data_IF_295312844087
#
_entry.id   IF_295312844087
#
_cell.length_a   1.000
_cell.length_b   1.000
_cell.length_c   1.000
_cell.angle_alpha   90.00
_cell.angle_beta   90.00
_cell.angle_gamma   90.00
#
_symmetry.space_group_name_H-M   'P 1'
#
loop_
_entity.id
_entity.type
_entity.pdbx_description
1 polymer ?
#
# COMPACT_ATOMS: atom_id res chain seq x y z
N UNK A 1 2.20 -10.21 1.35
CA UNK A 1 1.62 -8.83 0.72
C UNK A 1 0.33 -8.24 1.79
N UNK A 2 1.03 -9.13 3.36
CA UNK A 2 0.09 -8.44 4.27
C UNK A 2 1.60 -7.11 4.93
N UNK A 3 2.48 -7.19 5.24
CA UNK A 3 3.90 -6.53 5.65
C UNK A 3 3.23 -4.74 4.94
N UNK A 4 2.65 -4.85 4.03
CA UNK A 4 3.17 -3.14 2.84
C UNK A 4 2.32 -2.09 3.66
N UNK A 5 0.88 -2.98 4.64
CA UNK A 5 -0.21 -2.06 4.90
C UNK A 5 0.09 -1.82 6.63
N UNK A 6 0.81 -2.22 7.14
CA UNK A 6 1.20 -1.73 8.57
C UNK A 6 2.44 -0.70 8.09
N UNK A 7 2.89 -1.09 7.51
CA UNK A 7 4.16 -0.28 7.04
C UNK A 7 3.83 1.44 7.01
N UNK A 8 3.11 1.16 6.30
CA UNK A 8 2.00 2.59 5.65
C UNK A 8 1.50 2.91 7.02
N UNK A 9 0.55 2.75 8.23
CA UNK A 9 0.61 2.96 9.48
C UNK A 9 1.69 3.28 10.20
N UNK A 10 3.02 2.83 9.83
CA UNK A 10 4.10 3.39 10.59
C UNK A 10 4.55 4.73 10.26
N UNK A 11 4.83 4.84 8.50
CA UNK A 11 4.70 5.80 8.03
C UNK A 11 4.19 7.26 8.65
N UNK A 12 2.96 7.09 8.32
CA UNK A 12 1.73 7.79 8.90
C UNK A 12 2.28 8.33 10.17
N UNK A 13 2.24 7.69 11.40
CA UNK A 13 2.80 8.00 12.44
C UNK A 13 4.03 8.80 12.68
N UNK A 14 4.79 8.75 12.45
CA UNK A 14 6.52 9.23 11.49
C UNK A 14 5.93 10.70 11.42
N UNK A 15 5.45 10.78 10.36
CA UNK A 15 4.83 11.60 9.84
C UNK A 15 4.41 13.09 10.73
N UNK A 16 2.89 12.35 11.30
CA UNK A 16 2.10 13.01 12.43
C UNK A 16 2.95 13.33 13.72
N UNK A 17 4.08 12.66 14.17
CA UNK A 17 5.35 13.37 14.70
C UNK A 17 6.08 14.65 14.45
N UNK A 18 6.33 14.35 13.05
CA UNK A 18 6.80 15.61 12.51
C UNK A 18 6.15 16.71 12.49
N UNK A 19 4.91 16.52 12.00
CA UNK A 19 3.97 17.82 12.24
C UNK A 19 3.68 18.10 13.50
N UNK A 20 3.46 17.48 14.77
CA UNK A 20 3.31 17.77 15.72
C UNK A 20 4.34 19.36 16.16
N UNK A 21 5.52 18.39 16.09
CA UNK A 21 6.73 18.93 16.71
C UNK A 21 7.09 20.38 15.74
N UNK A 22 6.76 20.52 14.72
CA UNK A 22 5.96 22.00 13.84
C UNK A 22 5.06 22.41 14.06
N UNK A 23 4.14 21.99 15.46
CA UNK A 23 2.64 22.75 15.90
C UNK A 23 1.70 22.82 14.65
N UNK A 24 2.27 21.61 13.77
CA UNK A 24 1.06 21.52 12.76
C UNK A 24 0.06 20.42 13.23
N UNK A 25 -0.61 21.02 14.20
CA UNK A 25 -1.65 19.95 14.79
C UNK A 25 -2.56 19.62 14.05
N UNK A 26 -3.25 20.46 12.98
CA UNK A 26 -4.59 19.59 12.24
C UNK A 26 -3.68 18.91 11.73
N UNK A 27 -3.17 19.01 11.07
CA UNK A 27 -2.44 17.96 9.90
C UNK A 27 -1.85 16.74 10.63
N UNK A 28 -1.15 16.65 11.70
CA UNK A 28 -0.68 15.53 12.89
C UNK A 28 -1.81 14.72 12.95
N UNK A 29 -3.36 15.24 13.41
CA UNK A 29 -4.44 14.84 13.88
C UNK A 29 -4.63 14.23 12.38
N UNK A 30 -4.50 14.90 11.34
CA UNK A 30 -4.88 14.03 9.98
C UNK A 30 -4.53 12.43 9.79
N UNK A 31 -2.99 12.97 10.27
CA UNK A 31 -2.19 11.45 10.25
C UNK A 31 -2.12 10.59 10.53
N UNK A 32 -2.39 10.95 12.22
CA UNK A 32 -3.06 9.42 13.25
C UNK A 32 -4.29 8.83 12.41
N UNK A 33 -5.48 9.56 11.78
CA UNK A 33 -6.27 9.36 11.44
C UNK A 33 -6.03 8.29 10.55
N UNK A 34 -5.01 8.29 9.83
CA UNK A 34 -4.73 7.29 8.29
C UNK A 34 -3.61 6.25 8.57
N UNK A 35 -3.05 6.41 9.86
CA UNK A 35 -2.47 5.48 10.62
C UNK A 35 -2.97 4.27 11.54
N UNK A 36 -4.49 4.90 12.03
CA UNK A 36 -5.43 3.89 12.49
C UNK A 36 -6.35 2.84 11.16
N UNK A 37 -6.71 3.50 10.05
CA UNK A 37 -7.33 3.08 8.75
C UNK A 37 -6.54 2.59 8.48
N UNK A 38 -5.12 2.49 8.08
CA UNK A 38 -3.77 1.64 7.67
C UNK A 38 -4.11 0.60 8.55
N UNK A 39 -3.42 0.55 10.04
CA UNK A 39 -3.72 -0.19 10.77
C UNK A 39 -5.10 -1.71 10.39
N UNK A 40 -6.12 -1.04 10.65
CA UNK A 40 -7.03 -1.33 10.67
C UNK A 40 -7.28 -2.25 9.75
N UNK A 41 -7.12 -1.61 8.44
CA UNK A 41 -6.88 -1.85 6.98
C UNK A 41 -6.40 -3.58 7.20
N UNK A 42 -5.20 -3.35 7.43
CA UNK A 42 -4.03 -4.50 7.16
C UNK A 42 -4.47 -5.57 7.83
N UNK A 43 -5.25 -5.49 9.31
CA UNK A 43 -5.92 -6.48 9.58
C UNK A 43 -7.32 -7.34 9.16
N UNK A 44 -7.78 -6.37 8.54
CA UNK A 44 -8.98 -6.76 7.98
C UNK A 44 -8.73 -7.52 6.58
N UNK A 45 -7.62 -7.36 5.95
CA UNK A 45 -6.69 -8.35 4.95
C UNK A 45 -6.34 -9.57 4.94
N UNK A 46 -6.05 -9.47 6.17
CA UNK A 46 -5.52 -10.77 6.80
C UNK A 46 -7.04 -12.21 7.07
N UNK A 47 -7.80 -11.68 6.99
CA UNK A 47 -9.21 -12.27 6.86
C UNK A 47 -10.24 -11.99 5.89
N UNK A 48 -9.14 -11.72 4.51
CA UNK A 48 -9.84 -11.38 3.22
C UNK A 48 -10.81 -10.30 3.38
N UNK A 49 -10.67 -9.48 3.80
CA UNK A 49 -11.67 -8.17 3.51
C UNK A 49 -10.59 -7.12 3.42
N UNK A 50 -11.49 -6.61 1.89
CA UNK A 50 -10.58 -5.40 1.32
C UNK A 50 -11.55 -4.01 1.08
N UNK A 51 -11.51 -3.44 2.19
CA UNK A 51 -12.83 -1.97 2.04
C UNK A 51 -11.65 -1.17 1.29
N UNK A 52 -13.00 -0.03 0.53
CA UNK A 52 -12.73 0.66 -0.41
C UNK A 52 -12.47 1.97 0.11
N UNK A 53 -13.38 2.02 1.39
CA UNK A 53 -13.43 3.24 2.03
C UNK A 53 -12.89 3.40 3.27
N UNK A 54 -12.66 4.26 4.01
CA UNK A 54 -12.51 4.42 5.35
C UNK A 54 -13.68 3.95 6.31
N UNK A 55 -14.56 4.54 5.73
CA UNK A 55 -15.79 4.00 6.44
C UNK A 55 -15.99 2.88 6.52
N UNK A 56 -16.04 2.26 5.68
CA UNK A 56 -16.56 0.97 4.91
C UNK A 56 -14.66 0.20 6.12
N UNK A 57 -13.63 0.57 6.37
CA UNK A 57 -12.88 0.36 6.90
C UNK A 57 -13.11 0.08 8.53
N UNK A 58 -13.42 1.37 8.96
CA UNK A 58 -13.70 1.35 10.59
C UNK A 58 -15.12 0.87 10.51
N UNK A 59 -16.15 0.39 9.18
CA UNK A 59 -17.15 -0.36 10.10
C UNK A 59 -17.05 -1.79 10.09
N UNK A 60 -16.35 -2.81 9.23
CA UNK A 60 -15.65 -3.78 8.97
C UNK A 60 -14.55 -3.99 10.07
N UNK A 61 -14.13 -3.17 10.76
CA UNK A 61 -12.93 -3.35 11.78
C UNK A 61 -13.45 -3.58 13.04
N UNK A 62 -14.84 -2.91 13.33
CA UNK A 62 -15.54 -2.85 14.39
C UNK A 62 -16.44 -4.32 14.39
N UNK A 63 -16.84 -4.44 13.67
CA UNK A 63 -17.73 -5.84 13.52
C UNK A 63 -16.43 -7.12 13.27
N UNK A 64 -15.12 -7.30 12.82
CA UNK A 64 -14.09 -8.17 13.23
C UNK A 64 -13.77 -8.18 14.58
N UNK A 65 -13.42 -7.19 15.09
CA UNK A 65 -13.15 -7.40 16.87
C UNK A 65 -14.86 -7.61 17.77
N UNK A 66 -15.78 -7.78 17.17
CA UNK A 66 -17.07 -8.32 17.75
C UNK A 66 -17.06 -9.29 17.94
N UNK A 67 -16.48 -9.95 16.40
CA UNK A 67 -16.17 -11.53 16.06
C UNK A 67 -15.10 -12.45 17.31
N UNK A 68 -14.07 -11.42 17.20
CA UNK A 68 -12.74 -11.68 17.48
C UNK A 68 -12.90 -11.21 19.18
N UNK A 69 -13.14 -12.43 19.89
CA UNK A 69 -13.56 -12.38 21.44
C UNK A 69 -12.27 -12.33 21.96
N UNK A 70 -12.00 -11.64 22.72
CA UNK A 70 -10.50 -11.41 23.67
C UNK A 70 -9.64 -10.65 22.53
N UNK A 71 -9.29 -10.87 20.98
CA UNK A 71 -8.13 -10.28 20.32
C UNK A 71 -7.80 -8.98 20.20
N UNK A 72 -9.15 -8.13 20.07
CA UNK A 72 -9.08 -6.27 20.12
C UNK A 72 -9.46 -6.05 21.75
N UNK A 73 -8.39 -5.07 22.16
CA UNK A 73 -8.53 -4.53 23.30
C UNK A 73 -9.93 -3.57 23.90
N UNK A 74 -10.69 -3.64 24.51
CA UNK A 74 -12.01 -2.63 24.79
C UNK A 74 -11.56 -1.40 24.21
N UNK A 75 -10.18 -0.66 24.39
CA UNK A 75 -10.06 0.44 24.27
C UNK A 75 -10.28 0.74 22.46
N UNK A 76 -9.81 -0.02 21.95
CA UNK A 76 -10.33 -0.17 20.15
C UNK A 76 -11.40 -0.35 19.92
N UNK A 77 -12.58 -0.75 20.50
CA UNK A 77 -13.75 -1.00 20.07
C UNK A 77 -14.35 0.18 19.67
N UNK A 78 -15.42 0.25 18.88
CA UNK A 78 -16.13 1.05 18.24
C UNK A 78 -15.06 2.44 17.77
N UNK A 79 -14.18 2.14 17.00
CA UNK A 79 -13.41 2.62 16.10
C UNK A 79 -13.89 3.56 15.36
N UNK A 80 -15.12 3.42 14.61
CA UNK A 80 -15.62 4.45 13.58
C UNK A 80 -16.42 5.51 14.91
N UNK A 81 -16.55 5.48 15.78
CA UNK A 81 -17.22 6.49 17.00
C UNK A 81 -16.07 7.27 17.67
N UNK A 82 -14.66 6.68 18.12
CA UNK A 82 -13.28 6.93 18.71
C UNK A 82 -12.66 8.08 17.50
N UNK A 83 -12.91 7.58 16.66
CA UNK A 83 -12.07 7.94 14.95
C UNK A 83 -13.10 9.00 14.81
N UNK A 84 -14.20 9.23 14.54
CA UNK A 84 -14.87 10.15 13.83
C UNK A 84 -15.04 11.60 14.96
N UNK A 85 -14.34 11.43 15.51
CA UNK A 85 -14.42 13.14 16.71
C UNK A 85 -12.90 13.66 16.09
N UNK A 86 -12.22 13.57 15.35
CA UNK A 86 -11.01 14.08 14.37
C UNK A 86 -11.08 15.07 13.66
N UNK A 87 -12.89 15.44 13.42
CA UNK A 87 -13.27 16.60 12.61
C UNK A 87 -13.83 17.47 13.70
N UNK A 88 -13.18 17.03 14.68
CA UNK A 88 -13.62 18.99 15.93
C UNK A 88 -12.75 20.10 15.55
N UNK A 89 -13.07 21.08 15.88
CA UNK A 89 -12.24 22.58 15.85
C UNK A 89 -10.98 22.39 16.68
N UNK A 90 -10.98 21.16 17.81
CA UNK A 90 -10.06 21.44 18.85
C UNK A 90 -8.88 20.32 18.42
N UNK A 91 -7.50 21.58 18.10
CA UNK A 91 -6.51 21.09 17.69
C UNK A 91 -5.25 21.28 18.95
N UNK A 92 -5.68 21.22 19.46
CA UNK A 92 -4.42 21.75 20.89
C UNK A 92 -3.72 21.08 20.94
N UNK A 93 -2.56 21.22 21.72
CA UNK A 93 -0.70 20.32 21.56
C UNK A 93 -1.46 18.73 22.25
N UNK A 94 -2.24 18.76 23.86
CA UNK A 94 -2.95 18.56 24.55
C UNK A 94 -3.60 17.20 24.10
N UNK A 95 -4.65 17.82 23.18
CA UNK A 95 -5.46 17.09 22.18
C UNK A 95 -4.90 16.61 21.17
N UNK A 96 -3.87 16.27 20.45
CA UNK A 96 -2.96 15.97 19.36
C UNK A 96 -2.23 15.00 19.85
N UNK A 97 -2.06 15.42 21.09
CA UNK A 97 -1.04 14.27 21.59
C UNK A 97 -1.72 12.58 21.97
N UNK A 98 -3.24 13.23 22.44
CA UNK A 98 -4.32 12.30 22.75
C UNK A 98 -4.42 11.19 21.82
N UNK A 99 -4.53 11.83 20.69
CA UNK A 99 -4.97 11.41 19.64
C UNK A 99 -4.03 10.61 18.85
N UNK A 100 -2.40 11.05 19.01
CA UNK A 100 -1.50 10.55 18.53
C UNK A 100 -1.23 9.03 19.46
N UNK A 101 -1.23 9.74 20.37
CA UNK A 101 -1.19 8.06 21.68
C UNK A 101 -1.91 6.89 21.47
N UNK A 102 -2.83 7.44 21.17
CA UNK A 102 -4.24 6.62 20.74
C UNK A 102 -3.97 5.75 19.73
N UNK A 103 -3.46 6.35 18.80
CA UNK A 103 -3.20 5.78 17.08
C UNK A 103 -1.61 5.15 17.08
N UNK A 104 -0.75 5.54 17.71
CA UNK A 104 0.20 4.94 18.01
C UNK A 104 0.09 3.03 18.81
N UNK A 105 -0.56 3.11 19.72
CA UNK A 105 -1.46 2.24 20.81
C UNK A 105 -1.58 1.11 20.07
N UNK A 106 -2.93 2.28 19.13
CA UNK A 106 -3.36 0.78 18.06
C UNK A 106 -2.63 0.35 16.93
N UNK A 107 -1.79 0.74 16.35
CA UNK A 107 -1.09 0.48 15.19
C UNK A 107 0.21 -0.92 15.56
N UNK A 108 0.22 -0.24 16.81
CA UNK A 108 1.23 -1.47 17.39
C UNK A 108 0.57 -2.18 18.14
N UNK A 109 -0.91 -2.77 18.65
CA UNK A 109 -1.23 -3.64 18.68
C UNK A 109 -1.66 -4.03 17.24
N UNK A 110 -2.33 -3.78 16.09
CA UNK A 110 -2.64 -4.22 15.02
C UNK A 110 -1.34 -4.88 14.41
N UNK A 111 0.11 -4.38 14.06
CA UNK A 111 1.28 -4.97 14.05
C UNK A 111 1.42 -6.11 14.20
N UNK A 112 1.45 -6.40 15.85
CA UNK A 112 1.63 -7.63 16.76
C UNK A 112 0.69 -8.61 16.23
N UNK A 113 -0.48 -8.42 15.69
CA UNK A 113 -1.51 -9.76 15.23
C UNK A 113 -1.23 -10.19 14.25
N UNK A 114 -0.63 -8.89 13.44
CA UNK A 114 -0.03 -9.44 11.88
C UNK A 114 0.71 -10.20 11.84
N UNK A 115 1.97 -9.40 12.88
CA UNK A 115 3.12 -10.44 12.94
C UNK A 115 2.86 -11.99 12.91
N UNK A 116 1.91 -11.76 14.27
CA UNK A 116 1.38 -13.84 14.54
C UNK A 116 1.14 -14.46 13.73
N UNK A 117 0.28 -13.83 12.86
CA UNK A 117 -0.47 -14.11 11.85
C UNK A 117 0.74 -14.97 10.64
N UNK A 118 1.45 -14.04 10.59
CA UNK A 118 2.31 -14.02 9.85
C UNK A 118 3.16 -15.02 9.90
N UNK A 119 3.74 -15.25 11.31
CA UNK A 119 4.49 -16.24 12.20
C UNK A 119 3.92 -17.59 12.24
N UNK A 120 2.63 -18.01 11.90
CA UNK A 120 1.51 -18.50 11.80
C UNK A 120 1.86 -19.64 10.80
N UNK A 121 1.80 -18.69 9.19
CA UNK A 121 1.60 -18.92 8.31
C UNK A 121 2.86 -19.28 7.82
N UNK A 122 4.07 -18.83 8.43
CA UNK A 122 5.33 -19.66 8.19
C UNK A 122 5.29 -20.88 8.75
N UNK A 123 4.87 -21.32 10.16
CA UNK A 123 4.55 -22.70 10.61
C UNK A 123 3.87 -23.83 9.89
N UNK A 124 2.78 -23.06 9.09
CA UNK A 124 2.04 -24.04 8.46
C UNK A 124 2.27 -24.00 6.64
N UNK A 125 3.90 -23.54 6.31
CA UNK A 125 4.71 -23.70 4.76
C UNK A 125 5.69 -24.61 5.37
N UNK A 126 5.75 -25.62 6.27
CA UNK A 126 7.01 -25.96 6.55
C UNK A 126 6.77 -27.58 5.95
N UNK A 127 5.86 -28.07 6.02
CA UNK A 127 5.40 -29.58 5.29
C UNK A 127 5.03 -29.58 4.03
N UNK A 128 5.69 -29.30 2.82
CA UNK A 128 5.44 -30.19 1.89
C UNK A 128 6.48 -29.40 0.67
N UNK A 129 7.53 -30.04 0.27
CA UNK A 129 8.25 -30.34 -1.04
C UNK A 129 9.60 -31.21 -1.02
N UNK A 130 9.45 -32.57 -1.78
CA UNK A 130 9.30 -32.11 -3.07
C UNK A 130 8.68 -33.42 -3.81
N UNK A 131 8.26 -32.90 -5.09
CA UNK A 131 8.13 -34.22 -5.89
C UNK A 131 8.26 -33.31 -7.50
N UNK A 132 8.81 -34.21 -8.57
CA UNK A 132 9.48 -33.43 -9.47
C UNK A 132 8.79 -34.37 -10.77
N UNK A 133 8.81 -34.07 -11.87
CA UNK A 133 8.39 -34.67 -13.51
C UNK A 133 6.99 -34.39 -13.62
N UNK A 134 6.81 -33.47 -14.75
CA UNK A 134 6.72 -33.30 -16.05
C UNK A 134 5.49 -34.03 -17.19
N UNK A 135 5.09 -33.79 -18.41
CA UNK A 135 4.82 -32.32 -18.93
C UNK A 135 3.36 -33.24 -19.84
N UNK A 136 2.47 -32.12 -20.19
CA UNK A 136 2.02 -32.05 -21.57
C UNK A 136 1.87 -31.14 -22.29
N UNK A 137 2.38 -30.85 -23.73
CA UNK A 137 2.89 -30.07 -24.46
C UNK A 137 1.07 -29.30 -25.06
N UNK A 138 1.22 -28.83 -25.83
CA UNK A 138 1.50 -27.35 -26.49
C UNK A 138 0.72 -26.78 -27.42
N UNK A 139 0.41 -25.55 -27.72
CA UNK A 139 1.33 -24.72 -28.43
C UNK A 139 1.00 -22.82 -28.55
N UNK A 140 2.20 -22.30 -28.69
CA UNK A 140 3.81 -21.98 -28.89
C UNK A 140 3.18 -21.04 -30.25
N UNK A 141 3.70 -19.37 -29.98
CA UNK A 141 5.07 -18.91 -30.66
C UNK A 141 5.33 -17.84 -29.88
N UNK A 142 6.85 -18.05 -29.33
CA UNK A 142 8.33 -17.99 -29.83
C UNK A 142 8.75 -16.80 -30.23
N UNK A 143 9.82 -16.19 -29.59
CA UNK A 143 10.75 -16.63 -28.78
C UNK A 143 11.46 -15.90 -28.20
N UNK A 144 12.64 -15.69 -26.56
CA UNK A 144 13.35 -15.13 -26.32
C UNK A 144 14.36 -14.67 -26.61
N UNK A 145 15.30 -13.94 -25.50
CA UNK A 145 15.25 -13.52 -24.09
C UNK A 145 15.39 -12.91 -23.55
N UNK A 146 16.11 -12.72 -22.51
CA UNK A 146 17.00 -10.71 -21.90
C UNK A 146 15.64 -10.09 -20.70
N UNK A 147 16.64 -10.76 -19.56
CA UNK A 147 16.20 -9.62 -18.87
C UNK A 147 14.96 -9.02 -17.69
N UNK A 148 15.26 -9.00 -16.54
CA UNK A 148 14.40 -9.13 -15.35
C UNK A 148 13.18 -7.89 -15.39
N UNK A 149 12.36 -7.64 -16.18
CA UNK A 149 11.54 -6.90 -16.34
C UNK A 149 10.46 -6.94 -15.16
N UNK A 150 10.65 -6.19 -14.00
CA UNK A 150 10.06 -5.92 -12.86
C UNK A 150 8.56 -5.07 -13.77
N UNK A 151 7.62 -5.65 -13.40
CA UNK A 151 5.98 -4.72 -13.64
C UNK A 151 5.51 -3.99 -12.54
N UNK A 152 5.15 -2.95 -12.77
CA UNK A 152 4.21 -2.48 -11.84
C UNK A 152 2.57 -1.71 -12.36
N UNK A 153 1.50 -2.75 -11.97
CA UNK A 153 0.54 -1.87 -12.55
C UNK A 153 0.11 -1.05 -11.91
N UNK A 154 -0.56 0.09 -12.32
CA UNK A 154 -0.99 0.88 -11.69
C UNK A 154 -2.61 2.04 -12.46
N UNK A 155 -3.07 0.69 -12.85
CA UNK A 155 -4.60 0.81 -13.87
C UNK A 155 -5.46 1.08 -12.82
N UNK A 156 -6.48 2.20 -12.71
CA UNK A 156 -7.33 2.73 -11.86
C UNK A 156 -6.49 3.86 -10.93
N UNK A 157 -5.59 4.21 -11.08
CA UNK A 157 -4.30 5.12 -9.85
C UNK A 157 -4.55 6.78 -10.32
N UNK A 158 -5.35 7.36 -9.47
CA UNK A 158 -5.36 8.83 -9.94
C UNK A 158 -3.84 9.73 -9.81
N UNK A 159 -3.72 10.67 -10.86
CA UNK A 159 -2.62 11.70 -10.53
C UNK A 159 -2.90 12.15 -9.27
N UNK A 160 -1.75 12.58 -9.01
CA UNK A 160 -0.16 12.02 -9.31
C UNK A 160 0.27 10.92 -8.33
N UNK A 161 -1.26 10.42 -7.75
CA UNK A 161 -0.26 8.82 -7.37
C UNK A 161 -0.02 7.86 -8.39
N UNK A 162 -0.19 7.83 -9.87
CA UNK A 162 0.66 7.22 -10.30
C UNK A 162 1.81 6.83 -10.52
N UNK A 163 2.12 9.12 -10.95
CA UNK A 163 3.80 9.35 -11.25
C UNK A 163 4.91 8.64 -10.05
N UNK A 164 4.10 9.09 -8.44
CA UNK A 164 4.98 8.60 -7.19
C UNK A 164 4.96 7.13 -6.88
N UNK A 165 4.15 6.60 -7.43
CA UNK A 165 4.56 4.90 -7.35
C UNK A 165 5.42 4.28 -8.72
N UNK A 166 5.69 4.88 -9.53
CA UNK A 166 5.86 4.74 -10.55
C UNK A 166 7.98 5.21 -9.86
N UNK A 167 8.01 6.05 -9.50
CA UNK A 167 9.06 7.11 -9.04
C UNK A 167 9.76 6.37 -8.10
N UNK A 168 9.18 5.98 -6.76
CA UNK A 168 9.83 5.20 -5.92
C UNK A 168 9.85 3.51 -6.09
N UNK A 169 9.28 3.15 -7.27
CA UNK A 169 9.72 1.77 -7.40
C UNK A 169 10.95 1.50 -8.48
N UNK A 170 11.74 2.71 -9.32
CA UNK A 170 12.62 2.90 -9.49
C UNK A 170 13.64 2.99 -8.98
N UNK A 171 13.27 4.65 -7.50
CA UNK A 171 14.47 4.25 -6.59
C UNK A 171 14.78 2.69 -6.01
N UNK A 172 13.95 1.68 -5.97
CA UNK A 172 14.20 0.63 -5.03
C UNK A 172 14.76 -0.25 -6.27
N UNK A 173 15.06 -0.35 -7.35
CA UNK A 173 15.92 -1.19 -8.35
C UNK A 173 16.84 -0.13 -8.67
N UNK A 174 17.62 -1.37 -9.49
CA UNK A 174 19.48 -1.79 -9.45
C UNK A 174 19.21 -0.57 -11.09
N UNK A 175 20.33 -0.34 -11.09
CA UNK A 175 20.72 0.58 -12.45
C UNK A 175 20.50 -0.58 -13.50
N UNK A 176 20.22 -0.21 -14.87
CA UNK A 176 19.62 -1.02 -15.65
C UNK A 176 18.29 -1.71 -15.72
N UNK A 177 17.73 -2.07 -14.49
CA UNK A 177 16.56 -3.02 -14.51
C UNK A 177 15.55 -1.44 -15.10
N UNK A 178 14.80 -2.61 -16.14
CA UNK A 178 14.09 -2.25 -16.71
C UNK A 178 12.38 -2.79 -15.76
N UNK A 179 11.67 -1.47 -15.75
CA UNK A 179 10.74 -1.66 -15.49
C UNK A 179 9.25 -0.88 -16.28
N UNK A 180 8.21 -2.77 -16.40
CA UNK A 180 7.26 -1.83 -17.26
C UNK A 180 6.21 -1.47 -16.16
N UNK A 181 5.36 -0.37 -16.88
CA UNK A 181 4.18 0.30 -16.14
C UNK A 181 3.08 0.44 -16.62
N UNK A 182 2.13 0.06 -16.05
CA UNK A 182 0.56 -0.20 -16.68
C UNK A 182 -0.38 0.58 -16.48
N UNK A 183 -0.57 1.42 -17.23
CA UNK A 183 -1.43 2.63 -16.88
C UNK A 183 -2.80 2.71 -17.52
N UNK A 184 -3.64 3.10 -17.66
CA UNK A 184 -5.13 3.71 -18.20
C UNK A 184 -4.95 4.74 -19.17
N UNK A 185 -5.77 4.46 -20.25
CA UNK A 185 -6.20 5.47 -21.24
C UNK A 185 -5.84 6.81 -20.40
N UNK A 186 -5.98 7.77 -21.42
CA UNK A 186 -6.04 9.30 -20.94
C UNK A 186 -4.94 10.20 -20.99
N UNK A 187 -5.25 10.52 -19.27
CA UNK A 187 -4.21 11.35 -18.55
C UNK A 187 -3.45 10.38 -17.82
N UNK A 188 -3.25 9.31 -17.37
CA UNK A 188 -2.23 8.44 -16.35
C UNK A 188 -1.22 8.20 -17.80
N UNK A 189 -0.84 7.63 -18.84
CA UNK A 189 -0.27 7.39 -20.25
C UNK A 189 0.57 8.76 -20.72
N UNK A 190 -0.08 9.88 -20.49
CA UNK A 190 0.29 11.38 -21.01
C UNK A 190 1.52 11.78 -19.63
N UNK A 191 0.78 11.80 -18.96
CA UNK A 191 1.28 12.39 -17.81
C UNK A 191 2.80 12.01 -17.36
N UNK A 192 2.55 10.05 -16.94
CA UNK A 192 3.52 9.66 -16.33
C UNK A 192 4.86 9.65 -17.28
N UNK A 193 5.08 8.84 -18.45
CA UNK A 193 6.51 9.23 -19.16
C UNK A 193 6.87 10.37 -19.06
N UNK A 194 5.65 11.48 -19.36
CA UNK A 194 6.50 12.81 -19.36
C UNK A 194 7.46 13.10 -18.40
N UNK A 195 6.64 12.48 -16.96
CA UNK A 195 7.17 13.25 -15.74
C UNK A 195 8.51 12.53 -15.72
N UNK A 196 8.54 11.05 -15.99
CA UNK A 196 9.54 10.27 -16.28
C UNK A 196 10.68 11.18 -16.97
N UNK A 197 10.42 11.22 -17.93
CA UNK A 197 11.45 12.15 -19.01
C UNK A 197 11.90 12.89 -18.15
N UNK A 198 11.38 13.95 -17.65
CA UNK A 198 11.55 15.72 -17.01
C UNK A 198 12.39 15.24 -15.74
N UNK A 199 12.53 14.27 -15.23
CA UNK A 199 12.92 13.76 -14.23
C UNK A 199 14.48 13.03 -14.59
N UNK A 200 14.75 13.18 -15.09
CA UNK A 200 15.76 12.17 -16.19
C UNK A 200 15.80 10.69 -16.67
N UNK A 201 14.78 9.93 -16.18
CA UNK A 201 14.38 8.78 -16.51
C UNK A 201 14.46 8.26 -17.94
N UNK A 202 14.96 6.94 -18.24
CA UNK A 202 14.61 7.25 -19.94
C UNK A 202 13.53 5.69 -20.04
N UNK A 203 12.26 6.39 -20.83
CA UNK A 203 11.79 6.10 -20.96
C UNK A 203 11.90 5.05 -22.71
N UNK A 204 11.97 3.50 -22.56
CA UNK A 204 12.30 3.04 -23.65
C UNK A 204 11.00 2.46 -24.94
N UNK A 205 9.18 2.73 -24.22
CA UNK A 205 8.37 2.74 -25.08
C UNK A 205 6.96 2.34 -24.60
N UNK A 206 6.01 2.91 -24.88
CA UNK A 206 5.19 3.05 -24.61
C UNK A 206 3.70 2.66 -25.57
N UNK A 207 3.17 1.32 -25.24
CA UNK A 207 2.35 0.40 -26.32
C UNK A 207 1.27 0.17 -25.54
N UNK A 208 0.46 -0.40 -26.28
CA UNK A 208 -0.94 -0.92 -25.90
C UNK A 208 -0.77 -2.02 -25.52
N UNK A 209 -1.52 -2.31 -24.01
CA UNK A 209 -1.11 -3.54 -23.04
C UNK A 209 -2.50 -4.61 -23.70
N UNK A 210 -4.04 -4.23 -24.86
CA UNK A 210 -4.58 -4.82 -25.85
C UNK A 210 -5.28 -3.69 -26.33
N UNK A 211 -5.75 -5.03 -27.52
CA UNK A 211 -6.30 -4.15 -28.62
C UNK A 211 -7.40 -3.04 -28.65
N UNK A 212 -8.27 -3.21 -27.57
CA UNK A 212 -9.09 -2.19 -26.77
C UNK A 212 -8.65 -0.76 -26.31
N UNK A 213 -7.31 -0.40 -26.90
CA UNK A 213 -6.56 0.63 -26.30
C UNK A 213 -7.03 1.28 -24.59
N UNK A 214 -7.74 0.76 -24.21
CA UNK A 214 -8.07 1.07 -22.65
C UNK A 214 -6.62 1.15 -21.60
N UNK A 215 -6.10 0.02 -21.09
CA UNK A 215 -4.53 0.32 -20.99
C UNK A 215 -3.26 0.36 -22.02
N UNK A 216 -2.31 1.23 -21.06
CA UNK A 216 -0.82 0.85 -21.67
C UNK A 216 0.11 0.48 -20.87
N UNK A 217 1.03 -0.10 -21.26
CA UNK A 217 2.09 -0.09 -20.48
C UNK A 217 3.34 0.81 -20.98
N UNK A 218 4.00 0.48 -19.91
CA UNK A 218 5.54 1.97 -20.68
C UNK A 218 6.71 1.39 -19.91
N UNK A 219 7.47 1.20 -20.68
CA UNK A 219 8.84 0.58 -20.65
C UNK A 219 9.60 1.22 -20.04
N UNK A 220 10.38 1.67 -18.94
CA UNK A 220 11.15 2.76 -18.47
C UNK A 220 12.64 1.42 -17.75
N UNK A 221 13.68 2.52 -17.97
CA UNK A 221 15.03 1.86 -17.85
C UNK A 221 15.23 3.12 -16.59
N UNK A 222 15.82 1.96 -15.60
CA UNK A 222 16.49 2.92 -14.57
C UNK A 222 17.78 3.40 -14.69
N UNK A 223 18.35 4.43 -14.87
CA UNK A 223 19.41 5.34 -15.30
C UNK A 223 19.76 6.47 -14.10
N UNK A 224 21.07 5.99 -13.82
CA UNK A 224 21.95 6.74 -12.70
C UNK A 224 21.72 7.87 -12.79
N UNK A 225 21.28 8.96 -12.09
CA UNK A 225 21.40 10.21 -12.59
C UNK A 225 22.14 11.18 -11.15
#
# INVERSE_FOLDING_TARGET
MIDNRILEAEQELYQARILAEKHQYAMAINKSYRAVVAGAKALLVTEGIDPNTDADTLAEFDQFADRQNGLIPQTYRGLARTVSDLGTKNNSAEFTNQKMAFAKGFVEHCRKLTEAVGEDLKLGLAEESPAEAEPVTAAAVQSEPVEDVTVLDLRGVMCPLNYVKTKLKLEMMDEGERLEVWLDAGEPIKNVPMSLRNDGHKVLGEDPLEDDEQHFKVLVEKVEN
#
